data_IF_799965671938
#
_entry.id   IF_799965671938
#
_cell.length_a   1.000
_cell.length_b   1.000
_cell.length_c   1.000
_cell.angle_alpha   90.00
_cell.angle_beta   90.00
_cell.angle_gamma   90.00
#
_symmetry.space_group_name_H-M   'P 1'
#
loop_
_entity.id
_entity.type
_entity.pdbx_description
1 polymer ?
#
# COMPACT_ATOMS: atom_id res chain seq x y z
N UNK A 1 14.58 23.95 -9.90
CA UNK A 1 13.82 23.09 -8.67
C UNK A 1 12.89 22.58 -8.85
N UNK A 2 13.55 20.85 -8.79
CA UNK A 2 12.84 19.54 -9.22
C UNK A 2 11.81 19.54 -8.15
N UNK A 3 10.48 19.80 -8.42
CA UNK A 3 9.50 19.39 -7.07
C UNK A 3 9.80 17.53 -7.07
N UNK A 4 10.75 17.35 -6.02
CA UNK A 4 10.49 16.23 -6.16
C UNK A 4 9.41 15.63 -5.54
N UNK A 5 8.24 15.45 -6.24
CA UNK A 5 7.00 14.50 -5.80
C UNK A 5 7.81 13.38 -5.35
N UNK A 6 8.28 12.96 -4.54
CA UNK A 6 8.71 11.56 -3.48
C UNK A 6 7.86 10.93 -3.56
N UNK A 7 7.18 10.05 -4.51
CA UNK A 7 6.43 9.42 -4.45
C UNK A 7 6.60 8.22 -2.93
N UNK A 8 5.98 8.46 -1.88
CA UNK A 8 6.14 7.70 -0.95
C UNK A 8 4.92 6.53 -0.79
N UNK A 9 5.07 5.57 -0.10
CA UNK A 9 4.77 4.48 -0.34
C UNK A 9 4.33 3.30 1.02
N UNK A 10 3.09 3.52 1.68
CA UNK A 10 2.85 2.95 2.89
C UNK A 10 2.68 0.94 2.37
N UNK A 11 3.89 0.38 2.90
CA UNK A 11 3.79 -1.06 2.70
C UNK A 11 3.74 -2.13 4.13
N UNK A 12 2.66 -2.60 3.53
CA UNK A 12 1.44 -3.33 4.52
C UNK A 12 1.86 -4.84 4.33
N UNK A 13 2.66 -5.21 4.88
CA UNK A 13 3.52 -6.80 4.37
C UNK A 13 3.67 -7.32 5.89
N UNK A 14 3.05 -8.87 6.35
CA UNK A 14 3.19 -9.29 7.67
C UNK A 14 5.14 -10.39 7.74
N UNK A 15 4.99 -10.60 6.17
CA UNK A 15 6.06 -11.49 5.88
C UNK A 15 7.39 -11.11 5.40
N UNK A 16 8.52 -10.70 5.90
CA UNK A 16 9.60 -9.61 5.91
C UNK A 16 10.50 -10.02 4.80
N UNK A 17 10.19 -11.50 4.60
CA UNK A 17 11.20 -11.73 3.06
C UNK A 17 10.68 -11.19 1.79
N UNK A 18 9.45 -11.13 1.52
CA UNK A 18 8.51 -10.50 0.66
C UNK A 18 8.38 -9.33 1.06
N UNK A 19 8.22 -8.47 2.31
CA UNK A 19 8.46 -7.13 2.48
C UNK A 19 9.90 -6.53 2.21
N UNK A 20 11.23 -7.13 2.10
CA UNK A 20 12.14 -6.74 2.04
C UNK A 20 12.70 -7.05 0.35
N UNK A 21 11.87 -8.11 -0.44
CA UNK A 21 11.71 -7.66 -1.57
C UNK A 21 10.95 -6.69 -2.42
N UNK A 22 9.99 -6.38 -1.94
CA UNK A 22 9.14 -5.45 -2.68
C UNK A 22 9.70 -4.05 -2.29
N UNK A 23 10.22 -3.79 -1.14
CA UNK A 23 11.31 -2.73 -0.63
C UNK A 23 12.44 -2.10 -1.67
N UNK A 24 13.08 -3.27 -1.62
CA UNK A 24 14.28 -3.48 -2.70
C UNK A 24 13.80 -3.06 -3.94
N UNK A 25 12.35 -3.26 -4.97
CA UNK A 25 11.96 -3.10 -5.95
C UNK A 25 11.73 -1.43 -6.47
N UNK A 26 11.30 -1.44 -4.95
CA UNK A 26 10.39 0.14 -4.95
C UNK A 26 11.55 1.00 -4.85
N UNK A 27 13.17 0.61 -3.86
CA UNK A 27 13.81 1.53 -4.10
C UNK A 27 14.52 1.29 -5.38
N UNK A 28 14.93 0.64 -6.09
CA UNK A 28 15.22 0.32 -7.43
C UNK A 28 14.54 1.47 -8.85
N UNK A 29 13.24 1.55 -8.16
CA UNK A 29 12.70 2.51 -9.05
C UNK A 29 12.71 4.20 -8.30
N UNK A 30 13.37 4.08 -7.86
CA UNK A 30 13.50 5.20 -6.68
C UNK A 30 12.02 5.84 -6.16
N UNK A 31 11.38 5.02 -5.45
CA UNK A 31 10.14 5.34 -5.10
C UNK A 31 10.27 4.75 -3.33
N UNK A 32 10.24 6.07 -2.82
CA UNK A 32 10.22 5.74 -1.09
C UNK A 32 8.96 4.93 -0.70
N UNK A 33 9.51 4.52 0.44
CA UNK A 33 8.66 3.15 1.09
C UNK A 33 9.35 3.54 2.52
N UNK A 34 7.72 3.52 3.36
CA UNK A 34 7.30 3.57 4.32
C UNK A 34 6.93 2.27 5.03
N UNK A 35 7.93 1.63 6.21
CA UNK A 35 7.59 0.50 6.70
C UNK A 35 8.47 -0.57 5.95
N UNK A 36 8.32 -1.87 6.28
CA UNK A 36 7.36 -2.85 6.50
C UNK A 36 6.55 -2.94 7.81
N UNK A 37 5.03 -2.66 7.69
CA UNK A 37 3.86 -2.48 8.59
C UNK A 37 3.53 -3.89 8.76
N UNK A 38 3.34 -4.66 9.89
CA UNK A 38 2.72 -5.99 9.99
C UNK A 38 1.39 -5.88 10.13
N UNK A 39 0.38 -4.60 10.66
CA UNK A 39 -0.33 -4.34 11.68
C UNK A 39 -1.09 -3.13 11.00
N UNK A 40 -2.84 -3.65 11.01
CA UNK A 40 -3.18 -2.78 10.11
C UNK A 40 -3.05 -1.37 11.16
N UNK A 41 -3.40 -1.14 12.69
CA UNK A 41 -3.19 -0.31 13.62
C UNK A 41 -1.66 0.59 13.63
N UNK A 42 -1.08 0.03 13.05
CA UNK A 42 0.98 0.63 12.77
C UNK A 42 0.40 1.37 11.33
N UNK A 43 -0.31 0.49 10.30
CA UNK A 43 -0.30 1.07 9.07
C UNK A 43 -1.20 2.43 9.02
N UNK A 44 -1.97 2.41 9.96
CA UNK A 44 -3.36 3.92 10.01
C UNK A 44 -2.27 4.80 10.77
N UNK A 45 -1.36 4.58 11.67
CA UNK A 45 -0.79 5.62 12.60
C UNK A 45 0.43 6.25 11.22
N UNK A 46 0.99 5.14 10.42
CA UNK A 46 1.85 5.87 9.53
C UNK A 46 1.16 7.06 8.60
N UNK A 47 -0.09 5.98 8.35
CA UNK A 47 -0.67 7.02 6.86
C UNK A 47 -0.67 8.26 7.83
N UNK A 48 -1.32 8.69 9.15
CA UNK A 48 -1.65 9.85 9.66
C UNK A 48 -0.39 10.90 9.50
N UNK A 49 0.97 10.17 9.78
CA UNK A 49 2.18 10.71 10.37
C UNK A 49 2.74 11.24 9.33
N UNK A 50 2.55 10.57 8.33
CA UNK A 50 3.73 10.60 7.04
C UNK A 50 3.10 11.05 5.73
N UNK A 51 1.92 10.98 5.95
CA UNK A 51 0.49 11.19 4.56
C UNK A 51 1.34 10.53 3.13
N UNK A 52 1.32 9.44 3.00
CA UNK A 52 2.20 8.72 2.04
C UNK A 52 0.73 9.14 1.01
N UNK A 53 1.48 8.97 -0.57
CA UNK A 53 0.16 8.77 -1.55
C UNK A 53 -0.36 7.50 -1.70
N UNK A 54 0.35 6.61 -1.72
CA UNK A 54 0.01 5.17 -1.72
C UNK A 54 0.11 4.15 -0.74
N UNK A 55 -0.77 3.18 -0.83
CA UNK A 55 -0.39 2.24 0.19
C UNK A 55 -0.56 1.03 -0.94
N UNK A 56 0.76 0.09 0.05
CA UNK A 56 0.59 -1.25 -1.20
C UNK A 56 0.28 -2.25 0.56
N UNK A 57 -0.86 -3.14 0.26
CA UNK A 57 -1.03 -4.44 1.12
C UNK A 57 -0.68 -5.53 0.61
N UNK A 58 0.29 -5.86 0.61
CA UNK A 58 0.76 -7.29 0.29
C UNK A 58 0.55 -8.57 0.35
N UNK A 59 -0.03 -8.50 2.02
CA UNK A 59 -0.32 -9.40 2.86
C UNK A 59 -1.48 -9.12 3.62
N UNK A 60 -2.52 -10.05 4.20
CA UNK A 60 -3.18 -9.34 5.23
C UNK A 60 -2.48 -9.11 6.34
N UNK A 61 -3.06 -7.99 7.07
CA UNK A 61 -2.63 -7.02 8.27
C UNK A 61 -2.76 -8.06 9.16
N UNK A 62 -1.90 -8.42 10.20
CA UNK A 62 -2.29 -8.91 11.34
C UNK A 62 -3.66 -7.89 12.35
N UNK A 63 -4.34 -8.85 13.23
CA UNK A 63 -4.75 -7.69 14.13
C UNK A 63 -6.76 -8.36 13.41
N UNK A 64 -7.46 -7.05 14.12
CA UNK A 64 -9.09 -7.23 14.08
C UNK A 64 -9.34 -6.98 12.35
N UNK A 65 -8.73 -5.69 11.65
CA UNK A 65 -9.01 -5.54 10.56
C UNK A 65 -8.27 -6.24 9.50
N UNK A 66 -9.39 -6.36 8.61
CA UNK A 66 -8.53 -7.16 7.27
C UNK A 66 -8.20 -6.24 6.47
N UNK A 67 -7.37 -6.95 5.11
CA UNK A 67 -6.83 -6.31 4.16
C UNK A 67 -7.84 -4.99 3.30
N UNK A 68 -8.78 -5.40 3.35
CA UNK A 68 -10.44 -4.87 2.34
C UNK A 68 -10.86 -3.19 3.87
N UNK A 69 -10.54 -4.13 4.79
CA UNK A 69 -11.25 -2.91 6.22
C UNK A 69 -10.01 -1.86 6.04
N UNK A 70 -8.97 -2.28 6.15
CA UNK A 70 -7.39 -1.01 6.24
C UNK A 70 -7.63 -0.14 5.07
N UNK A 71 -7.83 -1.34 3.85
CA UNK A 71 -8.01 -0.96 1.86
C UNK A 71 -8.53 0.70 2.39
N UNK A 72 -10.26 0.73 2.68
CA UNK A 72 -10.97 1.34 3.20
C UNK A 72 -11.29 2.69 3.94
N UNK A 73 -10.45 2.51 5.25
CA UNK A 73 -10.43 3.31 6.17
C UNK A 73 -8.81 4.59 5.86
N UNK A 74 -7.85 3.82 4.66
CA UNK A 74 -6.93 4.75 4.08
C UNK A 74 -7.16 6.23 3.28
N UNK A 75 -8.40 5.05 2.51
CA UNK A 75 -9.21 6.00 1.31
C UNK A 75 -9.80 7.02 1.78
N UNK A 76 -10.96 6.72 2.86
CA UNK A 76 -11.93 7.50 3.75
C UNK A 76 -11.10 8.62 4.17
N UNK A 77 -10.33 8.03 5.08
CA UNK A 77 -9.76 9.51 6.43
C UNK A 77 -8.46 9.62 5.22
N UNK A 78 -8.02 10.06 4.65
CA UNK A 78 -6.47 10.33 4.46
C UNK A 78 -6.52 10.32 2.83
N UNK A 79 -7.33 9.84 1.52
CA UNK A 79 -7.76 9.65 0.51
C UNK A 79 -6.24 9.16 -0.12
N UNK A 80 -6.06 7.80 0.12
CA UNK A 80 -4.78 7.50 0.06
C UNK A 80 -4.87 6.32 -0.56
N UNK A 81 -4.81 6.45 -2.07
CA UNK A 81 -4.87 4.80 -3.13
C UNK A 81 -4.27 3.69 -2.31
N UNK A 82 -5.05 2.68 -2.11
CA UNK A 82 -4.43 1.75 -1.46
C UNK A 82 -4.68 0.84 -2.77
N UNK A 83 -2.76 -0.53 -2.60
CA UNK A 83 -3.32 -0.88 -4.02
C UNK A 83 -2.86 -2.93 -2.88
N UNK A 84 -3.72 -3.17 -3.09
CA UNK A 84 -4.06 -4.87 -2.64
C UNK A 84 -3.12 -5.97 -3.91
N UNK A 85 -2.19 -6.64 -3.28
CA UNK A 85 -1.66 -7.74 -4.03
C UNK A 85 -2.34 -9.33 -3.93
N UNK A 86 -2.48 -9.93 -4.82
CA UNK A 86 -3.08 -11.11 -4.69
C UNK A 86 -3.75 -11.69 -3.74
N UNK A 87 -2.79 -11.89 -2.82
CA UNK A 87 -2.62 -12.42 -1.33
C UNK A 87 -3.55 -11.85 -0.75
N UNK A 88 -3.32 -10.32 -0.84
CA UNK A 88 -3.90 -9.78 0.51
C UNK A 88 -5.45 -9.20 -0.05
N UNK A 89 -5.89 -9.30 -1.11
CA UNK A 89 -6.85 -8.94 -2.29
C UNK A 89 -7.62 -9.98 -1.78
N UNK A 90 -7.14 -11.61 -1.76
CA UNK A 90 -8.03 -12.51 -1.18
C UNK A 90 -9.31 -12.44 0.08
N UNK A 91 -7.93 -11.65 0.90
CA UNK A 91 -8.48 -11.35 2.52
C UNK A 91 -9.61 -10.62 2.79
N UNK A 92 -11.01 -10.71 2.82
CA UNK A 92 -12.25 -10.46 3.16
C UNK A 92 -13.01 -9.71 1.69
N UNK A 93 -12.43 -10.03 0.34
CA UNK A 93 -12.83 -9.77 -0.73
C UNK A 93 -14.59 -10.16 -1.17
N UNK A 94 -15.35 -9.11 -1.12
CA UNK A 94 -16.96 -9.74 -1.61
C UNK A 94 -16.95 -9.89 -2.93
N UNK A 95 -16.20 -9.42 -4.00
CA UNK A 95 -16.70 -9.73 -5.45
C UNK A 95 -16.25 -8.96 -5.89
N UNK A 96 -16.55 -7.75 -5.09
CA UNK A 96 -17.19 -6.23 -5.85
C UNK A 96 -15.39 -5.49 -5.92
N UNK A 97 -14.95 -5.46 -6.95
CA UNK A 97 -13.58 -4.35 -6.78
C UNK A 97 -13.74 -2.71 -6.72
N UNK A 98 -14.25 -1.96 -5.72
CA UNK A 98 -14.26 -0.95 -6.21
C UNK A 98 -13.52 0.42 -7.06
N UNK A 99 -14.36 0.47 -7.71
CA UNK A 99 -13.64 1.60 -8.61
C UNK A 99 -13.17 2.85 -8.30
N UNK A 100 -13.78 3.09 -7.09
CA UNK A 100 -13.55 4.49 -6.35
C UNK A 100 -12.45 4.99 -5.51
N UNK A 101 -11.59 3.80 -5.61
CA UNK A 101 -10.41 3.91 -4.96
C UNK A 101 -9.12 3.50 -5.87
N UNK A 102 -8.65 3.26 -7.12
CA UNK A 102 -8.14 2.70 -7.76
C UNK A 102 -7.04 4.32 -7.84
N UNK A 103 -5.61 3.53 -7.63
CA UNK A 103 -4.51 4.56 -8.06
C UNK A 103 -4.38 5.20 -9.91
N UNK A 104 -4.44 6.41 -9.61
CA UNK A 104 -4.25 6.78 -11.04
C UNK A 104 -3.59 5.91 -11.68
N UNK A 105 -4.12 5.87 -13.16
CA UNK A 105 -3.31 4.68 -13.90
C UNK A 105 -1.71 4.82 -14.39
N UNK A 106 -1.13 5.80 -15.14
CA UNK A 106 0.51 6.43 -14.09
C UNK A 106 0.76 5.33 -13.32
N UNK A 107 0.69 5.89 -12.16
CA UNK A 107 0.90 5.43 -11.02
C UNK A 107 0.76 4.17 -10.64
N UNK A 108 0.17 3.52 -10.98
CA UNK A 108 -0.40 1.90 -11.03
C UNK A 108 0.58 1.19 -11.84
N UNK A 109 0.87 1.55 -13.18
CA UNK A 109 1.72 1.33 -13.86
C UNK A 109 2.90 1.41 -13.80
N UNK A 110 3.62 1.96 -13.08
CA UNK A 110 5.10 1.84 -12.32
C UNK A 110 4.91 1.27 -11.40
N UNK A 111 4.09 1.46 -10.24
CA UNK A 111 3.76 0.45 -9.39
C UNK A 111 3.89 -0.97 -9.98
N UNK A 112 2.97 -1.29 -10.54
CA UNK A 112 3.25 -3.14 -11.64
C UNK A 112 4.53 -3.21 -12.12
N UNK A 113 4.67 -2.42 -12.58
CA UNK A 113 6.27 -2.81 -13.34
C UNK A 113 7.55 -2.83 -12.45
N UNK A 114 7.57 -2.31 -11.25
CA UNK A 114 8.20 -2.36 -10.25
C UNK A 114 8.22 -3.55 -9.37
N UNK A 115 7.09 -3.80 -8.97
CA UNK A 115 6.24 -5.31 -8.38
C UNK A 115 6.82 -6.81 -9.50
N UNK A 116 6.78 -6.57 -10.60
CA UNK A 116 6.94 -7.78 -11.84
C UNK A 116 5.76 -8.36 -12.12
#
# INVERSE_FOLDING_TARGET
MPENFTETVLLVCSDEVRASDILAKLFDKGIDAIGPVKDSATAIALAGQKAPTLAIIARPPAGRRNAWQLARALVSNWGIAPLLLDTARKDGWDGTDPSWWRPGSGQLARLKAALG
#
